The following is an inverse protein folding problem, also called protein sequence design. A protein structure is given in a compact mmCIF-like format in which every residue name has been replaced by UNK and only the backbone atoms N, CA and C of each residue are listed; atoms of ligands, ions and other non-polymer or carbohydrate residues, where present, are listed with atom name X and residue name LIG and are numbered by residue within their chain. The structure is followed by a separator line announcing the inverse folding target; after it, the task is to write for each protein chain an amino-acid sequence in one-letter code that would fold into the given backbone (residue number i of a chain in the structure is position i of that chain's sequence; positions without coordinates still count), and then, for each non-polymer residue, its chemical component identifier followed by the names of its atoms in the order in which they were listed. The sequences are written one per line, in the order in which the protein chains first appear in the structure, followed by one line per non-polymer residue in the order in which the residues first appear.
data_IF_884479437345
#
_entry.id   IF_884479437345
#
_cell.length_a   1.000
_cell.length_b   1.000
_cell.length_c   1.000
_cell.angle_alpha   90.00
_cell.angle_beta   90.00
_cell.angle_gamma   90.00
#
_symmetry.space_group_name_H-M   'P 1'
#
loop_
_entity.id
_entity.type
_entity.pdbx_description
1 polymer ?
#
# COMPACT_ATOMS: atom_id res chain seq x y z
N UNK A 1 -1.04 -4.48 8.80
CA UNK A 1 -0.17 -5.64 8.06
C UNK A 1 0.50 -6.49 9.31
N UNK A 2 1.55 -5.48 9.98
CA UNK A 2 2.47 -6.38 10.70
C UNK A 2 1.51 -7.11 11.69
N UNK A 3 0.83 -6.23 12.55
CA UNK A 3 -0.47 -6.95 13.40
C UNK A 3 -1.19 -8.34 12.61
N UNK A 4 -1.80 -7.90 11.61
CA UNK A 4 -2.76 -8.76 10.56
C UNK A 4 -1.84 -10.36 10.26
N UNK A 5 -0.66 -9.84 9.89
CA UNK A 5 0.65 -10.89 9.68
C UNK A 5 0.69 -12.45 11.18
N UNK A 6 0.42 -11.66 12.61
CA UNK A 6 0.14 -12.96 13.43
C UNK A 6 -0.96 -13.50 13.87
N UNK A 7 -1.72 -12.66 12.48
CA UNK A 7 -3.23 -13.86 12.93
C UNK A 7 -3.26 -15.02 11.29
N UNK A 8 -2.07 -15.13 10.50
CA UNK A 8 -1.72 -16.11 9.60
C UNK A 8 -2.37 -15.29 8.30
N UNK A 9 -3.55 -14.20 8.35
CA UNK A 9 -3.47 -13.66 7.10
C UNK A 9 -3.67 -12.13 6.88
N UNK A 10 -3.62 -11.67 5.80
CA UNK A 10 -3.54 -9.86 5.72
C UNK A 10 -4.69 -10.16 5.03
N UNK A 11 -5.70 -8.63 5.13
CA UNK A 11 -6.59 -8.23 4.23
C UNK A 11 -6.48 -7.59 3.57
N UNK A 12 -5.76 -7.09 2.83
CA UNK A 12 -5.46 -6.07 2.21
C UNK A 12 -4.24 -5.99 1.51
N UNK A 13 -4.03 -6.12 -0.06
CA UNK A 13 -2.70 -5.64 -0.74
C UNK A 13 -2.86 -4.18 -1.22
N UNK A 14 -1.93 -3.76 -1.31
CA UNK A 14 -1.49 -2.41 -1.86
C UNK A 14 -1.52 -2.97 -3.68
N UNK A 15 -1.76 -1.63 -4.40
CA UNK A 15 -1.84 -1.29 -5.57
C UNK A 15 -0.52 -1.77 -6.03
N UNK A 16 0.89 -0.88 -5.22
CA UNK A 16 2.31 -1.48 -5.63
C UNK A 16 2.61 -2.36 -4.73
N UNK A 17 4.16 -2.72 -4.89
CA UNK A 17 4.94 -3.84 -4.11
C UNK A 17 4.04 -4.46 -3.49
N UNK A 18 3.20 -5.17 -4.33
CA UNK A 18 2.80 -6.50 -4.02
C UNK A 18 3.42 -7.78 -5.30
N UNK A 19 3.52 -9.09 -5.03
CA UNK A 19 3.86 -10.10 -5.55
C UNK A 19 2.37 -10.64 -5.53
N UNK A 20 2.17 -11.37 -6.45
CA UNK A 20 0.58 -12.38 -7.53
C UNK A 20 1.37 -13.47 -7.92
N UNK A 21 1.17 -14.74 -6.68
CA UNK A 21 0.35 -16.32 -7.99
C UNK A 21 -0.28 -15.51 -8.79
N UNK A 22 0.00 -16.23 -10.14
CA UNK A 22 -1.02 -16.09 -11.39
C UNK A 22 -1.51 -17.66 -11.42
N UNK A 23 -1.00 -18.93 -11.17
CA UNK A 23 -1.16 -20.45 -11.36
C UNK A 23 -1.25 -20.56 -10.12
N UNK A 24 -2.25 -21.33 -9.62
CA UNK A 24 -2.37 -21.94 -7.83
C UNK A 24 -1.31 -23.70 -8.69
N UNK A 25 -1.15 -24.37 -7.78
CA UNK A 25 -0.55 -25.85 -7.82
C UNK A 25 -1.21 -26.35 -8.06
N UNK A 26 -2.56 -26.84 -8.15
CA UNK A 26 -3.84 -27.13 -8.96
C UNK A 26 -3.79 -26.80 -10.29
N UNK A 27 -3.16 -26.12 -10.89
CA UNK A 27 -2.72 -25.21 -12.47
C UNK A 27 -4.10 -24.23 -12.88
N UNK A 28 -4.96 -24.10 -11.71
CA UNK A 28 -5.87 -22.78 -11.80
C UNK A 28 -5.63 -21.47 -11.84
N UNK A 29 -5.87 -20.50 -13.05
CA UNK A 29 -5.62 -19.25 -12.69
C UNK A 29 -6.49 -18.44 -12.26
N UNK A 30 -5.56 -17.79 -10.91
CA UNK A 30 -6.14 -17.37 -9.90
C UNK A 30 -6.90 -15.62 -10.16
N UNK A 31 -5.87 -15.11 -11.11
CA UNK A 31 -6.26 -13.43 -11.30
C UNK A 31 -7.56 -13.33 -12.72
N UNK A 32 -7.34 -14.30 -13.52
CA UNK A 32 -7.81 -14.87 -14.67
C UNK A 32 -8.60 -15.51 -14.75
N UNK A 33 -9.06 -16.25 -13.51
CA UNK A 33 -9.84 -16.84 -13.04
C UNK A 33 -11.49 -16.16 -13.50
N UNK A 34 -12.81 -16.78 -13.71
CA UNK A 34 -14.02 -16.28 -14.63
C UNK A 34 -14.26 -15.66 -13.12
N UNK A 35 -14.80 -15.94 -12.23
CA UNK A 35 -15.48 -15.75 -11.35
C UNK A 35 -14.45 -14.32 -11.04
N UNK A 36 -13.53 -13.86 -10.36
CA UNK A 36 -12.96 -12.91 -10.26
C UNK A 36 -12.85 -12.14 -11.63
N UNK A 37 -12.84 -12.45 -12.86
CA UNK A 37 -12.63 -11.76 -13.41
C UNK A 37 -14.35 -11.12 -14.11
N UNK A 38 -15.27 -11.62 -13.80
CA UNK A 38 -16.64 -11.58 -13.97
C UNK A 38 -16.77 -10.16 -13.09
N UNK A 39 -16.09 -10.17 -11.76
CA UNK A 39 -16.55 -9.64 -10.90
C UNK A 39 -16.24 -8.22 -11.18
N UNK A 40 -14.51 -8.27 -11.07
CA UNK A 40 -13.66 -7.29 -11.29
C UNK A 40 -14.02 -6.27 -12.73
N UNK A 41 -14.33 -6.98 -13.77
CA UNK A 41 -14.47 -6.28 -14.75
C UNK A 41 -15.58 -5.68 -14.92
N UNK A 42 -16.73 -5.76 -13.98
CA UNK A 42 -17.47 -4.74 -13.95
C UNK A 42 -18.25 -3.11 -14.22
N UNK A 43 -18.46 -2.49 -14.86
CA UNK A 43 -18.34 -1.68 -15.54
C UNK A 43 -20.08 -0.38 -15.01
N UNK A 44 -21.23 -1.14 -14.53
CA UNK A 44 -22.31 -1.40 -14.12
C UNK A 44 -22.34 -0.70 -12.57
N UNK A 45 -21.49 0.48 -12.44
CA UNK A 45 -21.86 0.84 -11.24
C UNK A 45 -22.57 1.74 -10.75
N UNK A 46 -23.52 1.61 -9.90
CA UNK A 46 -24.36 2.67 -9.48
C UNK A 46 -24.43 3.18 -8.35
N UNK A 47 -24.24 2.33 -7.23
CA UNK A 47 -24.50 2.32 -5.90
C UNK A 47 -22.82 3.20 -5.64
N UNK A 48 -23.48 4.91 -4.60
CA UNK A 48 -22.14 5.11 -4.02
C UNK A 48 -20.98 4.16 -3.13
N UNK A 49 -21.45 3.13 -2.76
CA UNK A 49 -20.94 2.14 -1.90
C UNK A 49 -19.65 1.34 -3.29
N UNK A 50 -20.43 1.03 -4.57
CA UNK A 50 -19.75 -0.21 -5.30
C UNK A 50 -18.98 1.01 -5.95
N UNK A 51 -19.52 2.48 -5.67
CA UNK A 51 -17.96 3.36 -7.02
C UNK A 51 -16.97 4.09 -5.55
N UNK A 52 -17.19 3.95 -4.68
CA UNK A 52 -16.27 4.12 -4.20
C UNK A 52 -15.25 2.84 -3.62
N UNK A 53 -15.68 1.43 -3.91
CA UNK A 53 -14.85 0.16 -3.78
C UNK A 53 -14.76 -0.31 -5.36
N UNK A 54 -15.02 0.16 -6.10
CA UNK A 54 -14.63 -0.12 -7.70
C UNK A 54 -13.60 0.85 -8.38
N UNK A 55 -13.51 2.23 -7.98
CA UNK A 55 -13.41 3.88 -8.79
C UNK A 55 -12.13 4.16 -7.30
N UNK A 56 -12.25 3.88 -6.65
CA UNK A 56 -11.21 4.83 -5.86
C UNK A 56 -10.21 3.45 -4.91
N UNK A 57 -10.75 1.89 -4.73
CA UNK A 57 -10.04 0.91 -3.71
C UNK A 57 -9.84 -0.46 -4.88
N UNK A 58 -9.60 0.02 -5.73
CA UNK A 58 -9.69 -0.74 -6.80
C UNK A 58 -8.60 -2.14 -6.52
N UNK A 59 -7.16 -1.68 -5.89
CA UNK A 59 -6.39 -2.71 -5.41
C UNK A 59 -6.93 -3.56 -4.06
N UNK A 60 -7.88 -2.57 -3.25
CA UNK A 60 -8.52 -3.38 -2.16
C UNK A 60 -9.74 -4.44 -2.80
N UNK A 61 -10.24 -3.78 -3.60
CA UNK A 61 -11.34 -5.03 -3.90
C UNK A 61 -11.31 -6.04 -4.63
N UNK A 62 -10.04 -6.22 -5.49
CA UNK A 62 -9.32 -6.76 -5.90
C UNK A 62 -8.80 -8.08 -4.87
N UNK A 63 -8.41 -7.83 -3.68
CA UNK A 63 -7.73 -8.29 -2.28
C UNK A 63 -8.96 -9.21 -2.07
N UNK A 64 -10.04 -8.59 -1.91
CA UNK A 64 -11.60 -8.68 -1.34
C UNK A 64 -11.64 -9.75 -2.07
N UNK A 65 -11.88 -9.71 -3.48
CA UNK A 65 -12.30 -11.25 -4.46
C UNK A 65 -11.44 -12.17 -4.35
N UNK A 66 -10.10 -12.19 -4.50
CA UNK A 66 -9.15 -13.21 -4.32
C UNK A 66 -9.98 -14.05 -3.12
N UNK A 67 -9.81 -13.23 -2.06
CA UNK A 67 -10.08 -13.64 -0.17
C UNK A 67 -11.60 -14.93 -0.55
N UNK A 68 -12.43 -13.86 -1.61
CA UNK A 68 -13.56 -14.48 -1.52
C UNK A 68 -13.77 -15.86 -2.45
N UNK A 69 -13.40 -15.90 -3.66
CA UNK A 69 -13.02 -16.54 -4.55
C UNK A 69 -11.97 -18.17 -3.97
N UNK A 70 -11.23 -17.85 -3.40
CA UNK A 70 -10.09 -18.95 -2.75
C UNK A 70 -9.74 -19.02 -1.60
N UNK A 71 -10.83 -19.14 -0.49
CA UNK A 71 -10.96 -19.51 1.16
C UNK A 71 -9.72 -20.23 1.39
N UNK A 72 -9.52 -20.73 0.58
CA UNK A 72 -8.41 -22.00 0.96
C UNK A 72 -6.88 -21.33 0.97
N UNK A 73 -6.87 -20.14 0.44
CA UNK A 73 -5.52 -19.45 0.41
C UNK A 73 -5.53 -18.37 1.45
N UNK A 74 -3.80 -17.84 1.44
CA UNK A 74 -3.73 -16.77 2.37
C UNK A 74 -3.12 -15.47 1.92
N UNK A 75 -3.04 -14.95 2.29
CA UNK A 75 -2.57 -13.27 1.97
C UNK A 75 -1.10 -13.36 2.97
N UNK A 76 0.14 -12.93 2.88
CA UNK A 76 1.45 -12.89 3.65
C UNK A 76 2.06 -11.49 3.63
N UNK A 77 2.84 -11.20 4.34
CA UNK A 77 3.42 -9.68 4.40
C UNK A 77 4.87 -10.18 5.19
N UNK A 78 5.63 -9.61 3.88
CA UNK A 78 7.47 -9.94 4.50
C UNK A 78 7.27 -8.55 5.03
N UNK A 79 7.87 -8.61 5.61
CA UNK A 79 8.51 -7.39 6.40
C UNK A 79 9.98 -6.93 6.13
N UNK A 80 11.11 -7.86 5.57
CA UNK A 80 11.82 -8.01 5.26
C UNK A 80 12.45 -6.89 3.43
N UNK A 81 10.89 -7.34 2.89
CA UNK A 81 11.02 -6.81 1.76
C UNK A 81 10.40 -4.95 1.73
N UNK A 82 11.54 -4.44 1.10
CA UNK A 82 11.53 -2.50 1.45
C UNK A 82 11.30 -2.09 0.04
N UNK A 83 10.88 -1.13 -0.26
CA UNK A 83 9.93 -0.07 -1.27
C UNK A 83 10.14 1.33 -0.56
N UNK A 84 10.51 2.43 -1.71
CA UNK A 84 10.88 3.71 -1.85
C UNK A 84 9.80 4.55 -1.95
N UNK A 85 9.55 5.66 -1.85
CA UNK A 85 7.89 5.95 -2.31
C UNK A 85 8.22 7.54 -1.93
N UNK A 86 7.54 8.25 -3.05
CA UNK A 86 7.77 10.11 -3.08
C UNK A 86 6.56 9.92 -1.82
N UNK A 87 6.81 11.08 -0.95
CA UNK A 87 5.54 11.36 -0.23
C UNK A 87 5.13 12.99 -0.70
N UNK A 88 3.24 13.12 -0.54
CA UNK A 88 3.10 14.06 -0.34
C UNK A 88 3.57 15.44 -0.58
N UNK A 89 4.44 16.33 -1.42
CA UNK A 89 4.89 17.57 -0.91
C UNK A 89 3.89 18.99 -0.56
N UNK A 90 2.79 19.05 -0.56
CA UNK A 90 1.56 19.94 -0.70
C UNK A 90 0.24 18.95 -0.15
N UNK A 91 0.13 20.40 1.19
CA UNK A 91 -1.54 18.87 1.50
C UNK A 91 -2.70 19.23 0.95
N UNK A 92 -2.92 20.13 -0.34
CA UNK A 92 -4.22 19.40 -1.11
C UNK A 92 -4.14 18.10 -1.65
N UNK A 93 -2.62 17.60 -1.89
CA UNK A 93 -2.16 16.46 -2.43
C UNK A 93 -2.70 15.40 -1.61
N UNK A 94 -1.81 15.36 -0.14
CA UNK A 94 -2.31 14.95 1.14
C UNK A 94 -3.84 14.75 1.37
N UNK A 95 -4.61 15.56 1.33
CA UNK A 95 -6.08 15.67 1.47
C UNK A 95 -6.72 14.95 0.64
N UNK A 96 -6.17 14.81 -1.23
CA UNK A 96 -6.75 14.22 -1.90
C UNK A 96 -6.46 12.75 -1.73
N UNK A 97 -5.39 12.76 -1.32
CA UNK A 97 -4.78 10.97 -1.22
C UNK A 97 -5.78 10.07 -0.36
N UNK A 98 -5.70 10.80 1.07
CA UNK A 98 -6.06 10.42 2.23
C UNK A 98 -7.84 10.64 1.90
N UNK A 99 -8.41 11.22 1.23
CA UNK A 99 -9.82 11.07 1.02
C UNK A 99 -9.91 9.92 0.26
N UNK A 100 -9.02 9.46 -1.20
CA UNK A 100 -9.22 8.25 -1.56
C UNK A 100 -9.06 7.15 -1.05
N UNK A 101 -8.02 7.18 -0.28
CA UNK A 101 -8.21 5.83 0.87
C UNK A 101 -8.74 5.73 2.03
N UNK A 102 -9.30 6.80 2.92
CA UNK A 102 -10.07 6.74 4.00
C UNK A 102 -11.41 6.72 3.36
N UNK A 103 -12.08 6.81 2.46
CA UNK A 103 -13.64 6.30 1.80
C UNK A 103 -13.58 4.72 1.26
N UNK A 104 -12.29 4.59 0.13
CA UNK A 104 -12.46 2.82 -0.17
C UNK A 104 -12.28 2.00 0.86
N UNK A 105 -11.13 2.70 1.90
CA UNK A 105 -11.15 1.40 3.22
C UNK A 105 -12.19 1.55 3.54
N UNK A 106 -13.01 2.17 4.31
CA UNK A 106 -14.86 1.93 4.62
C UNK A 106 -15.33 1.21 4.11
N UNK A 107 -15.66 1.42 2.48
CA UNK A 107 -16.48 0.54 1.83
C UNK A 107 -16.09 -1.19 1.82
N UNK A 108 -14.19 -1.02 1.68
CA UNK A 108 -13.81 -2.10 1.29
C UNK A 108 -13.78 -3.21 3.15
N UNK A 109 -13.80 -2.52 4.08
CA UNK A 109 -13.85 -3.05 5.39
C UNK A 109 -15.31 -3.71 5.43
N UNK A 110 -16.52 -3.08 4.68
CA UNK A 110 -17.94 -3.46 4.61
C UNK A 110 -17.75 -4.65 4.51
N UNK A 111 -17.46 -5.27 3.14
CA UNK A 111 -17.09 -5.77 2.09
C UNK A 111 -16.74 -6.95 2.56
N UNK A 112 -15.24 -6.81 3.28
CA UNK A 112 -14.52 -7.78 4.03
C UNK A 112 -14.99 -8.40 5.39
N UNK A 113 -16.16 -7.63 5.90
CA UNK A 113 -17.02 -8.66 7.01
C UNK A 113 -18.24 -9.64 6.13
N UNK A 114 -18.52 -9.40 5.03
CA UNK A 114 -18.99 -10.30 4.49
C UNK A 114 -18.12 -11.91 4.17
N UNK A 115 -16.94 -12.11 4.03
CA UNK A 115 -15.91 -12.71 3.28
C UNK A 115 -15.83 -13.60 4.59
N UNK A 116 -16.43 -15.14 4.00
CA UNK A 116 -16.11 -16.23 4.89
C UNK A 116 -14.89 -16.41 4.90
N UNK A 117 -14.35 -17.02 5.95
CA UNK A 117 -13.32 -18.11 5.92
C UNK A 117 -11.92 -17.16 6.75
N UNK A 118 -12.02 -16.01 7.00
CA UNK A 118 -10.65 -15.39 7.59
C UNK A 118 -10.09 -16.06 8.75
N UNK A 119 -9.27 -16.03 8.69
CA UNK A 119 -8.10 -16.72 9.80
C UNK A 119 -8.49 -15.89 10.91
N UNK A 120 -8.10 -17.29 12.12
CA UNK A 120 -8.32 -16.42 13.47
C UNK A 120 -7.55 -17.16 14.16
N UNK A 121 -7.32 -16.04 15.27
CA UNK A 121 -6.26 -16.72 16.45
C UNK A 121 -7.03 -16.46 17.71
N UNK A 122 -7.39 -17.98 18.86
CA UNK A 122 -7.79 -17.74 19.94
C UNK A 122 -9.03 -17.27 19.55
N UNK A 123 -10.00 -16.53 20.81
CA UNK A 123 -10.84 -16.04 20.97
C UNK A 123 -11.49 -14.79 20.35
N UNK A 124 -10.32 -14.53 19.39
CA UNK A 124 -10.71 -13.32 17.92
C UNK A 124 -10.58 -13.43 17.10
N UNK A 125 -12.00 -13.54 16.06
CA UNK A 125 -12.03 -13.92 14.63
C UNK A 125 -11.36 -12.16 13.97
N UNK A 126 -10.23 -12.76 12.68
CA UNK A 126 -10.27 -11.45 12.36
C UNK A 126 -11.36 -10.36 11.76
N UNK A 127 -12.59 -11.09 11.75
CA UNK A 127 -13.69 -9.84 11.52
C UNK A 127 -14.00 -8.82 12.66
N UNK A 128 -13.91 -9.48 13.89
CA UNK A 128 -13.81 -9.10 14.80
C UNK A 128 -12.69 -7.56 15.32
N UNK A 129 -11.63 -8.27 14.46
CA UNK A 129 -10.64 -7.00 14.44
C UNK A 129 -11.07 -5.47 13.32
N UNK A 130 -11.41 -6.36 12.27
CA UNK A 130 -11.68 -5.28 11.49
C UNK A 130 -12.82 -4.62 11.45
N UNK A 131 -13.95 -5.67 11.91
CA UNK A 131 -15.40 -4.43 11.98
C UNK A 131 -14.50 -3.60 13.42
N UNK A 132 -13.90 -4.03 14.80
CA UNK A 132 -12.99 -3.06 15.66
C UNK A 132 -12.54 -1.58 15.36
N UNK A 133 -11.80 -1.93 14.18
CA UNK A 133 -11.01 -0.90 13.35
C UNK A 133 -11.79 0.06 12.63
N UNK A 134 -12.62 -0.35 12.01
CA UNK A 134 -13.55 0.06 10.94
C UNK A 134 -14.78 1.41 12.03
N UNK A 135 -14.58 0.57 13.31
CA UNK A 135 -15.77 1.67 14.05
C UNK A 135 -14.50 2.31 14.57
N UNK A 136 -13.38 2.00 15.08
CA UNK A 136 -12.54 3.11 15.85
C UNK A 136 -12.10 4.46 14.49
N UNK A 137 -11.92 3.97 13.34
CA UNK A 137 -12.08 5.45 12.46
C UNK A 137 -13.28 5.92 12.02
N UNK A 138 -14.58 5.65 12.58
CA UNK A 138 -15.65 6.17 12.38
C UNK A 138 -15.41 7.14 13.55
N UNK A 139 -15.17 6.57 15.11
CA UNK A 139 -15.75 7.16 16.41
C UNK A 139 -13.88 8.26 16.26
N UNK A 140 -12.93 8.25 15.84
CA UNK A 140 -11.90 9.34 15.59
C UNK A 140 -12.13 10.34 15.92
N UNK A 141 -12.77 11.11 14.82
CA UNK A 141 -13.30 12.55 14.77
C UNK A 141 -13.56 12.95 16.51
N UNK A 142 -14.75 12.52 16.73
CA UNK A 142 -15.81 12.60 17.96
C UNK A 142 -14.56 12.31 18.98
N UNK A 143 -13.42 11.53 19.00
CA UNK A 143 -12.50 11.33 20.38
C UNK A 143 -12.00 12.14 20.51
N UNK A 144 -11.28 12.73 19.06
CA UNK A 144 -10.39 14.00 19.15
C UNK A 144 -10.96 15.41 19.90
N UNK A 145 -12.32 15.33 19.30
CA UNK A 145 -13.17 16.60 20.29
C UNK A 145 -12.87 16.43 21.57
N UNK A 146 -13.09 15.29 21.68
CA UNK A 146 -13.41 15.00 24.17
C UNK A 146 -12.10 14.77 24.06
N UNK A 147 -11.15 14.76 23.49
CA UNK A 147 -9.82 14.85 24.24
C UNK A 147 -9.74 16.48 24.12
N UNK A 148 -9.67 17.25 23.38
CA UNK A 148 -9.73 18.96 23.49
C UNK A 148 -10.71 19.10 24.45
N UNK A 149 -12.10 18.77 24.54
CA UNK A 149 -12.66 19.20 25.47
C UNK A 149 -12.47 18.79 26.82
N UNK A 150 -11.52 17.52 27.21
CA UNK A 150 -10.97 17.27 28.47
C UNK A 150 -9.81 17.90 29.00
N UNK A 151 -9.20 18.23 27.93
CA UNK A 151 -8.03 19.09 28.53
C UNK A 151 -8.53 20.51 28.25
N UNK A 152 -9.40 21.21 27.73
CA UNK A 152 -9.92 22.33 28.06
C UNK A 152 -10.52 22.41 29.79
N UNK A 153 -11.49 21.26 30.69
CA UNK A 153 -11.81 21.30 31.33
C UNK A 153 -10.68 20.55 32.47
N UNK A 154 -9.93 20.55 32.55
CA UNK A 154 -8.58 20.11 33.11
C UNK A 154 -7.70 21.44 33.84
N UNK A 155 -7.30 22.06 32.74
CA UNK A 155 -6.90 23.43 31.86
C UNK A 155 -7.42 25.06 32.80
N UNK A 156 -8.72 25.05 32.27
CA UNK A 156 -10.06 25.95 32.78
C UNK A 156 -10.16 25.80 33.86
N UNK A 157 -11.05 24.95 34.16
CA UNK A 157 -11.74 24.15 35.25
C UNK A 157 -11.32 23.37 36.62
N UNK A 158 -9.73 23.47 36.43
CA UNK A 158 -9.12 22.33 37.44
C UNK A 158 -10.03 21.56 38.10
N UNK A 159 -11.00 20.92 37.00
CA UNK A 159 -11.44 19.60 37.37
C UNK A 159 -10.27 18.44 37.77
N UNK A 160 -11.03 18.01 38.88
CA UNK A 160 -10.20 16.77 39.74
C UNK A 160 -9.86 15.80 38.53
N UNK A 161 -9.07 15.29 38.23
CA UNK A 161 -8.93 13.61 37.31
C UNK A 161 -9.15 12.53 37.89
N UNK A 162 -9.79 11.72 37.40
CA UNK A 162 -10.15 10.02 37.89
C UNK A 162 -8.62 9.50 37.70
N UNK A 163 -8.25 9.24 38.89
CA UNK A 163 -6.97 8.48 38.90
C UNK A 163 -6.53 7.30 37.93
N UNK A 164 -7.75 6.69 37.41
CA UNK A 164 -8.07 5.69 36.00
C UNK A 164 -7.48 6.19 35.01
N UNK A 165 -8.02 7.32 34.53
CA UNK A 165 -7.69 7.65 33.32
C UNK A 165 -6.38 8.44 33.38
N UNK A 166 -5.57 9.10 34.18
CA UNK A 166 -4.25 9.43 34.71
C UNK A 166 -3.42 8.10 34.29
N UNK A 167 -3.61 6.97 34.94
CA UNK A 167 -2.82 5.67 34.58
C UNK A 167 -2.83 5.38 33.41
N UNK A 168 -4.02 5.13 32.55
CA UNK A 168 -4.22 5.00 31.55
C UNK A 168 -3.84 5.60 30.47
N UNK A 169 -3.71 7.10 30.59
CA UNK A 169 -2.91 7.85 29.58
C UNK A 169 -1.18 7.80 29.87
N UNK A 170 -1.13 7.32 31.36
CA UNK A 170 0.46 7.55 31.62
C UNK A 170 1.38 6.58 30.72
N UNK A 171 0.15 4.86 30.63
CA UNK A 171 0.73 3.59 30.18
C UNK A 171 1.03 3.52 28.99
N UNK A 172 -0.32 4.62 27.98
CA UNK A 172 -0.18 4.63 26.66
C UNK A 172 0.87 5.64 25.99
N UNK A 173 1.23 6.59 26.91
CA UNK A 173 2.38 7.52 26.39
C UNK A 173 3.85 7.07 26.64
N UNK A 174 3.48 6.21 28.42
CA UNK A 174 4.79 5.67 28.11
C UNK A 174 5.48 4.29 27.85
N UNK A 175 4.47 3.66 27.05
CA UNK A 175 4.61 2.04 25.95
C UNK A 175 5.16 2.83 25.09
N UNK A 176 4.72 3.95 24.14
CA UNK A 176 5.43 4.97 22.80
C UNK A 176 6.86 4.76 23.25
N UNK A 177 7.30 5.87 24.62
CA UNK A 177 8.24 6.42 24.87
C UNK A 177 9.14 4.91 25.00
N UNK A 178 8.88 4.22 25.94
CA UNK A 178 10.17 3.07 25.71
C UNK A 178 10.27 2.73 24.34
N UNK A 179 9.36 2.25 23.45
CA UNK A 179 10.12 2.18 22.02
C UNK A 179 11.01 3.23 21.34
N UNK A 180 11.01 4.20 21.40
CA UNK A 180 11.66 5.63 21.09
C UNK A 180 12.78 5.25 21.90
N UNK A 181 12.94 4.85 23.05
CA UNK A 181 13.85 5.26 23.91
C UNK A 181 15.12 3.51 23.05
N UNK A 182 13.95 2.85 22.49
CA UNK A 182 14.58 1.84 22.91
C UNK A 182 15.40 1.47 20.87
N UNK A 183 14.61 2.91 20.37
CA UNK A 183 15.56 3.21 19.27
C UNK A 183 16.14 3.89 18.91
N UNK A 184 16.56 4.55 19.65
CA UNK A 184 17.76 5.65 20.09
C UNK A 184 17.87 6.47 19.37
N UNK A 185 17.29 7.09 18.86
CA UNK A 185 17.11 8.10 17.46
C UNK A 185 16.54 9.62 17.78
N UNK A 186 17.47 10.38 18.44
CA UNK A 186 16.66 11.78 19.06
C UNK A 186 16.55 12.31 18.52
N UNK A 187 16.78 12.57 16.99
CA UNK A 187 15.95 13.32 16.08
C UNK A 187 14.86 13.30 15.40
N UNK A 188 14.27 11.97 15.82
CA UNK A 188 12.98 11.86 15.87
C UNK A 188 11.74 12.48 17.11
N UNK A 189 12.57 12.67 18.04
CA UNK A 189 11.67 14.10 19.41
C UNK A 189 11.68 14.84 18.65
N UNK A 190 12.13 15.83 18.93
CA UNK A 190 11.68 17.07 17.70
C UNK A 190 10.08 16.55 16.73
N UNK A 191 10.75 15.77 15.52
CA UNK A 191 9.32 15.52 14.52
C UNK A 191 7.93 14.54 15.39
N UNK A 192 8.41 14.01 16.70
CA UNK A 192 7.09 13.43 17.67
C UNK A 192 6.63 14.32 17.81
N UNK A 193 7.55 16.11 18.55
CA UNK A 193 6.38 17.10 19.08
C UNK A 193 5.73 17.62 17.75
N UNK A 194 6.71 18.28 16.82
CA UNK A 194 6.06 18.13 15.81
C UNK A 194 4.23 17.74 15.28
N UNK A 195 4.90 16.34 14.97
CA UNK A 195 3.71 15.75 14.53
C UNK A 195 2.13 15.70 15.87
N UNK A 196 2.60 15.53 17.15
CA UNK A 196 1.77 15.84 18.16
C UNK A 196 1.04 16.95 18.26
N UNK A 197 1.47 18.18 17.70
CA UNK A 197 0.75 19.60 17.71
C UNK A 197 0.46 19.37 16.35
N UNK A 198 0.70 19.55 15.07
CA UNK A 198 -0.01 19.61 14.22
C UNK A 198 -0.48 18.46 13.48
N UNK A 199 0.18 17.42 13.45
CA UNK A 199 -0.57 16.11 12.84
C UNK A 199 -1.54 15.42 13.46
N UNK A 200 -1.81 15.25 14.30
CA UNK A 200 -2.75 15.09 15.28
C UNK A 200 -4.13 15.32 15.12
N UNK A 201 -4.12 16.99 14.98
CA UNK A 201 -5.55 17.80 14.50
C UNK A 201 -5.61 17.50 12.92
N UNK A 202 -4.52 17.19 12.60
CA UNK A 202 -4.96 16.68 10.94
C UNK A 202 -5.63 15.07 10.46
N UNK A 203 -4.51 13.95 11.21
CA UNK A 203 -5.08 12.85 10.91
C UNK A 203 -5.87 12.95 11.60
N UNK A 204 -6.48 13.30 12.67
CA UNK A 204 -7.63 12.22 13.53
C UNK A 204 -8.35 13.09 13.68
N UNK A 205 -9.14 14.54 12.90
CA UNK A 205 -9.96 15.24 13.10
C UNK A 205 -10.50 15.44 11.22
N UNK A 206 -9.22 16.51 11.03
CA UNK A 206 -9.09 17.46 9.47
C UNK A 206 -9.57 16.30 8.78
N UNK A 207 -8.66 15.25 8.43
CA UNK A 207 -8.73 14.18 7.08
C UNK A 207 -9.49 13.20 7.26
N UNK A 208 -10.61 12.61 8.10
CA UNK A 208 -11.71 11.85 8.45
C UNK A 208 -12.86 12.40 8.22
N UNK A 209 -12.63 14.16 8.79
CA UNK A 209 -14.25 14.43 8.54
C UNK A 209 -14.18 14.64 7.22
N UNK A 210 -12.67 15.35 6.49
CA UNK A 210 -13.24 15.83 4.95
C UNK A 210 -13.60 14.62 4.44
N UNK A 211 -13.04 13.52 4.37
CA UNK A 211 -13.15 12.25 3.74
C UNK A 211 -14.53 11.56 3.72
N UNK A 212 -15.59 12.02 4.83
CA UNK A 212 -16.19 11.39 5.39
C UNK A 212 -17.55 12.41 4.79
N UNK A 213 -17.36 13.77 4.80
CA UNK A 213 -17.68 14.74 4.09
C UNK A 213 -18.43 14.84 2.65
N UNK A 214 -17.01 14.38 1.77
CA UNK A 214 -16.53 14.39 0.55
C UNK A 214 -16.72 12.33 -0.34
N UNK A 215 -17.56 11.78 0.58
CA UNK A 215 -17.70 10.32 0.07
C UNK A 215 -18.39 10.53 -1.54
N UNK A 216 -18.81 11.23 -1.89
CA UNK A 216 -19.36 11.31 -3.32
C UNK A 216 -18.26 11.82 -4.24
N UNK A 217 -17.49 12.40 -3.90
CA UNK A 217 -16.80 12.92 -4.43
C UNK A 217 -14.92 11.63 -4.73
N UNK A 218 -15.36 11.50 -6.28
CA UNK A 218 -14.88 10.15 -7.10
C UNK A 218 -13.86 10.48 -7.73
N UNK A 219 -13.30 12.13 -7.45
CA UNK A 219 -12.18 12.71 -8.33
C UNK A 219 -10.46 11.66 -8.04
N UNK A 220 -9.80 11.46 -9.05
CA UNK A 220 -8.57 11.30 -8.81
C UNK A 220 -8.02 12.48 -9.21
N UNK A 221 -7.53 13.00 -7.14
CA UNK A 221 -6.42 14.42 -7.53
C UNK A 221 -5.34 14.26 -8.66
N UNK A 222 -5.34 15.75 -8.79
CA UNK A 222 -4.27 15.88 -10.28
C UNK A 222 -2.73 15.07 -10.57
N UNK A 223 -2.53 14.24 -9.67
CA UNK A 223 -1.43 13.18 -9.92
C UNK A 223 -1.71 12.75 -10.98
N UNK A 224 -2.85 12.21 -11.68
CA UNK A 224 -3.04 12.54 -13.25
C UNK A 224 -3.33 13.21 -14.24
N UNK A 225 -3.77 14.00 -14.02
CA UNK A 225 -3.56 15.44 -14.80
C UNK A 225 -2.67 16.13 -15.11
N UNK A 226 -1.94 16.44 -14.51
CA UNK A 226 -0.47 16.79 -14.52
C UNK A 226 0.34 16.39 -15.54
N UNK A 227 -0.07 15.05 -15.40
CA UNK A 227 0.73 14.28 -16.88
C UNK A 227 -0.51 14.89 -17.97
N UNK A 228 -1.34 15.00 -18.18
CA UNK A 228 -1.96 15.57 -19.26
C UNK A 228 -2.01 17.01 -19.49
N UNK A 229 -2.21 18.08 -18.08
CA UNK A 229 -2.38 19.04 -18.84
C UNK A 229 -0.75 19.74 -18.84
N UNK A 230 0.46 19.21 -18.89
CA UNK A 230 1.50 19.46 -19.44
C UNK A 230 2.11 18.10 -20.41
N UNK A 231 2.32 18.37 -21.30
CA UNK A 231 2.85 17.19 -22.40
C UNK A 231 4.33 16.82 -22.04
N UNK A 232 4.66 16.84 -20.60
CA UNK A 232 5.41 16.31 -20.20
C UNK A 232 5.74 14.60 -19.96
N UNK A 233 7.10 14.12 -19.96
CA UNK A 233 6.52 12.71 -19.92
C UNK A 233 6.88 12.95 -18.20
N UNK A 234 6.77 11.42 -17.88
CA UNK A 234 6.52 11.48 -16.21
C UNK A 234 8.34 11.47 -15.80
N UNK A 235 9.42 10.95 -16.21
CA UNK A 235 10.75 11.44 -16.18
C UNK A 235 11.43 12.72 -15.92
N UNK A 236 10.55 13.77 -16.70
CA UNK A 236 11.09 15.17 -16.86
C UNK A 236 10.77 15.99 -15.63
N UNK A 237 10.25 15.66 -14.63
CA UNK A 237 10.27 16.34 -13.85
C UNK A 237 10.54 16.69 -12.52
N UNK A 238 11.75 15.91 -12.40
CA UNK A 238 12.79 14.91 -11.48
C UNK A 238 14.08 15.78 -11.35
N UNK A 239 14.58 16.35 -12.76
CA UNK A 239 15.89 16.23 -12.79
C UNK A 239 16.32 17.87 -12.34
N UNK A 240 15.34 19.01 -11.85
CA UNK A 240 15.72 20.29 -11.74
C UNK A 240 15.72 20.28 -10.22
N UNK A 241 16.62 19.66 -9.30
CA UNK A 241 17.45 20.08 -8.16
C UNK A 241 18.74 19.60 -8.09
N UNK A 242 19.84 20.54 -7.95
CA UNK A 242 20.93 19.90 -7.82
C UNK A 242 21.69 18.62 -7.01
N UNK A 243 22.33 17.82 -7.71
CA UNK A 243 22.27 16.71 -6.13
C UNK A 243 23.65 16.68 -5.57
N UNK A 244 23.16 17.02 -4.40
CA UNK A 244 24.28 17.10 -3.04
C UNK A 244 24.30 15.26 -2.97
N UNK A 245 25.89 14.96 -4.10
CA UNK A 245 26.34 13.65 -3.41
C UNK A 245 26.96 13.51 -2.23
N UNK A 246 26.40 12.80 -1.26
CA UNK A 246 26.91 12.55 0.08
C UNK A 246 26.80 10.22 -0.05
N UNK A 247 27.96 10.06 -1.28
CA UNK A 247 28.37 8.40 -0.86
C UNK A 247 29.88 8.93 -0.31
N UNK A 248 29.54 7.46 0.78
CA UNK A 248 31.44 7.59 1.12
C UNK A 248 32.60 7.03 -0.12
N UNK A 249 33.77 7.27 0.00
CA UNK A 249 34.56 6.88 -0.89
C UNK A 249 35.14 5.64 -1.26
N UNK A 250 34.83 4.54 -2.00
CA UNK A 250 36.06 3.77 -2.02
C UNK A 250 36.79 3.60 -2.74
N UNK A 251 38.17 3.60 -1.67
CA UNK A 251 39.25 3.78 -2.74
C UNK A 251 40.05 2.70 -3.48
N UNK A 252 40.77 2.99 -4.62
CA UNK A 252 41.65 1.46 -5.37
C UNK A 252 41.53 1.45 -6.38
N UNK A 253 42.07 2.01 -7.55
CA UNK A 253 42.87 1.91 -8.81
C UNK A 253 44.21 1.42 -9.02
N UNK A 254 44.15 0.86 -10.21
CA UNK A 254 44.36 0.23 -11.47
C UNK A 254 45.20 -0.65 -12.04
N UNK A 255 44.78 -1.26 -13.40
CA UNK A 255 45.72 -1.27 -14.26
C UNK A 255 44.78 -2.09 -15.91
N UNK A 256 44.97 -1.64 -17.23
CA UNK A 256 44.13 -2.17 -18.27
C UNK A 256 45.13 -2.94 -18.68
N UNK A 257 44.92 -3.49 -20.35
CA UNK A 257 44.28 -2.11 -20.88
C UNK A 257 43.57 -2.34 -22.41
N UNK A 258 43.37 -1.90 -23.17
CA UNK A 258 42.85 -1.61 -24.51
C UNK A 258 42.69 -2.21 -25.38
N UNK A 259 41.46 -2.21 -26.09
CA UNK A 259 41.78 -2.76 -27.42
C UNK A 259 40.51 -1.98 -28.49
N UNK A 260 40.64 -1.50 -29.07
CA UNK A 260 40.22 -0.51 -30.29
C UNK A 260 38.92 -0.62 -31.13
N UNK A 261 38.24 0.05 -31.72
CA UNK A 261 38.37 -0.14 -33.40
C UNK A 261 36.15 -0.77 -33.84
N UNK A 262 35.60 -0.53 -34.30
CA UNK A 262 35.47 1.32 -35.35
C UNK A 262 34.12 1.29 -35.48
N UNK A 263 33.67 2.51 -35.55
CA UNK A 263 32.41 3.17 -36.79
C UNK A 263 31.21 2.37 -36.77
N UNK A 264 30.11 3.27 -37.07
CA UNK A 264 29.67 4.03 -37.37
C UNK A 264 28.22 3.99 -38.33
N UNK A 265 27.27 5.19 -38.14
CA UNK A 265 25.91 5.49 -38.74
C UNK A 265 25.03 5.35 -38.00
N UNK A 266 23.82 5.93 -37.71
CA UNK A 266 23.21 6.68 -38.42
C UNK A 266 22.12 6.48 -39.10
N UNK A 267 20.89 6.96 -38.64
CA UNK A 267 19.48 7.06 -39.60
C UNK A 267 18.50 6.79 -39.41
N UNK A 268 17.81 7.79 -39.10
CA UNK A 268 16.20 8.31 -38.20
C UNK A 268 15.23 8.22 -39.51
N UNK A 269 14.34 8.00 -38.65
CA UNK A 269 12.68 7.83 -40.17
C UNK A 269 11.96 6.84 -39.46
N UNK A 270 10.96 7.74 -38.89
CA UNK A 270 9.47 7.68 -38.57
C UNK A 270 8.42 7.32 -39.73
N UNK A 271 8.12 6.54 -40.02
CA UNK A 271 6.43 6.55 -40.50
C UNK A 271 6.04 5.28 -40.19
N UNK A 272 4.53 5.33 -39.62
CA UNK A 272 3.21 4.44 -40.48
C UNK A 272 2.73 3.25 -40.54
N UNK A 273 1.66 2.66 -39.79
CA UNK A 273 0.75 1.99 -39.83
C UNK A 273 0.45 1.17 -41.19
N UNK A 274 0.24 -0.08 -41.14
CA UNK A 274 -0.67 -0.85 -42.01
C UNK A 274 -0.80 -2.46 -41.69
N UNK A 275 -1.93 -3.03 -41.69
CA UNK A 275 -2.32 -3.97 -41.42
C UNK A 275 -3.42 -4.03 -42.68
N UNK A 276 -4.08 -5.52 -43.38
CA UNK A 276 -3.40 -7.21 -43.22
C UNK A 276 -3.61 -7.58 -44.60
N UNK A 277 -3.01 -8.94 -44.26
CA UNK A 277 -4.27 -9.77 -44.54
C UNK A 277 -3.45 -10.97 -45.24
N UNK A 278 -3.29 -12.04 -45.12
CA UNK A 278 -3.36 -13.69 -45.78
C UNK A 278 -2.00 -14.21 -46.34
N UNK A 279 -1.58 -15.46 -45.61
CA UNK A 279 -1.18 -16.77 -46.32
C UNK A 279 -0.14 -17.53 -45.86
N UNK A 280 -0.24 -18.76 -44.78
CA UNK A 280 -0.11 -20.24 -45.21
C UNK A 280 1.18 -20.15 -44.78
N UNK A 281 1.72 -20.75 -44.16
CA UNK A 281 3.13 -21.88 -44.43
C UNK A 281 3.85 -22.40 -42.74
N UNK A 282 4.07 -23.61 -42.54
CA UNK A 282 4.26 -24.12 -41.22
C UNK A 282 6.00 -24.36 -41.66
N UNK A 283 6.87 -24.19 -40.77
CA UNK A 283 8.15 -25.14 -40.88
C UNK A 283 8.87 -24.90 -39.34
N UNK A 284 9.52 -25.63 -39.06
CA UNK A 284 10.48 -25.78 -37.54
C UNK A 284 11.00 -25.22 -37.01
N UNK A 285 11.28 -24.99 -35.81
CA UNK A 285 12.03 -25.26 -34.33
C UNK A 285 12.89 -24.66 -34.63
N UNK A 286 13.32 -23.66 -33.76
CA UNK A 286 14.72 -23.09 -33.32
C UNK A 286 15.01 -23.06 -31.35
N UNK A 287 15.95 -23.68 -31.27
CA UNK A 287 15.91 -23.82 -29.90
C UNK A 287 17.00 -22.41 -29.26
N UNK A 288 16.47 -22.02 -28.18
CA UNK A 288 17.38 -20.78 -27.63
C UNK A 288 17.27 -21.34 -25.91
N UNK A 289 18.26 -22.21 -25.79
CA UNK A 289 19.56 -21.19 -25.12
C UNK A 289 19.44 -20.70 -23.40
N UNK A 290 19.74 -22.54 -22.45
CA UNK A 290 19.54 -21.95 -21.34
C UNK A 290 21.08 -21.20 -20.78
N UNK A 291 20.59 -20.69 -19.73
CA UNK A 291 21.34 -19.34 -19.17
C UNK A 291 20.84 -19.29 -17.56
N UNK A 292 22.10 -19.97 -16.92
CA UNK A 292 21.79 -20.23 -15.53
C UNK A 292 21.89 -19.54 -14.08
N UNK A 293 21.14 -20.44 -13.81
CA UNK A 293 20.43 -20.54 -12.18
C UNK A 293 20.72 -19.50 -10.84
N UNK A 294 19.74 -18.72 -10.49
CA UNK A 294 19.61 -18.18 -9.05
C UNK A 294 20.04 -19.45 -8.00
N UNK A 295 20.39 -19.41 -7.07
CA UNK A 295 20.33 -19.95 -6.02
C UNK A 295 19.94 -20.21 -5.37
N UNK A 296 18.92 -21.80 -5.09
CA UNK A 296 17.90 -21.91 -4.09
C UNK A 296 18.19 -21.95 -2.58
N UNK A 297 17.22 -21.49 -1.93
CA UNK A 297 16.93 -21.62 -0.57
C UNK A 297 16.64 -23.14 -0.53
N UNK A 298 16.90 -23.56 0.48
CA UNK A 298 16.24 -24.84 1.26
C UNK A 298 15.25 -24.41 2.66
N UNK A 299 14.59 -23.72 1.84
CA UNK A 299 13.41 -24.02 3.08
C UNK A 299 12.06 -25.03 3.12
N UNK A 300 12.86 -25.92 3.57
CA UNK A 300 12.18 -27.43 3.96
C UNK A 300 11.66 -27.20 5.67
N UNK A 301 10.88 -26.94 5.48
CA UNK A 301 9.72 -26.77 7.01
C UNK A 301 8.87 -27.18 6.97
N UNK A 302 8.69 -28.43 7.05
CA UNK A 302 7.34 -29.67 6.73
C UNK A 302 6.13 -29.10 7.73
N UNK A 303 5.93 -28.05 8.24
CA UNK A 303 4.65 -27.62 8.83
C UNK A 303 4.09 -26.48 8.39
N UNK A 304 4.86 -25.79 7.25
CA UNK A 304 4.41 -24.35 6.27
C UNK A 304 3.75 -25.09 5.01
N UNK A 305 2.69 -26.07 5.59
CA UNK A 305 1.66 -25.98 4.70
C UNK A 305 0.62 -24.97 4.24
N UNK A 306 0.48 -23.74 4.70
CA UNK A 306 -0.03 -23.08 4.26
C UNK A 306 0.41 -22.17 2.96
N UNK A 307 -0.53 -22.65 1.74
CA UNK A 307 -0.23 -22.05 0.23
C UNK A 307 -0.05 -20.33 0.50
N UNK A 308 1.29 -19.72 0.57
CA UNK A 308 0.97 -18.74 0.84
C UNK A 308 1.07 -18.12 -1.27
N UNK A 309 0.27 -17.02 -1.45
CA UNK A 309 -0.23 -16.90 -2.51
C UNK A 309 0.65 -15.62 -3.06
N UNK A 310 0.14 -14.41 -2.19
CA UNK A 310 0.48 -12.76 -2.32
C UNK A 310 1.16 -12.26 -1.00
N UNK A 311 2.58 -11.47 -1.62
CA UNK A 311 3.13 -11.00 -0.27
C UNK A 311 3.18 -9.32 -0.86
N UNK A 312 3.03 -8.58 0.32
CA UNK A 312 3.11 -7.14 0.30
C UNK A 312 4.67 -7.03 1.33
N UNK A 313 4.88 -5.81 0.23
CA UNK A 313 6.24 -4.85 1.23
C UNK A 313 6.00 -3.72 2.25
N UNK A 314 7.02 -3.78 3.30
CA UNK A 314 7.00 -2.64 3.94
C UNK A 314 7.25 -1.54 3.50
N UNK A 315 6.74 -0.69 3.30
CA UNK A 315 7.14 1.09 3.00
C UNK A 315 8.16 1.54 3.77
N UNK A 316 9.16 1.87 3.60
CA UNK A 316 10.76 2.61 4.38
C UNK A 316 10.37 3.87 4.19
#
# INVERSE_FOLDING_TARGET
KAFESVFGCVTCLPGCFTMYRIISEDDVPLISNDDVFAQYSRNDIESLHEKNLYHLGEDRMLTTLLLMCFPDMSLSFVPEAKCWTIVPHTFRILLSQRRRWINSTFHNMWELLKVEGLCGVCCFSMKTVVAADMIATMVLPASFLYAVYFVYTVIVQGTAMSETLVVIYAVTIGCQMLVFLLRSRWDYLLWFFMYLIFGVPVFFFILPVYSFWNMDDLSWGQTRQVAAEKGKSPGELISDEPAESDEPPVSGEPSGPSDSDEQGESGGGALAAADPELGGGMTAGKKLGRSETAPATDDSNPDDDNVHVLTTMAAV
#
